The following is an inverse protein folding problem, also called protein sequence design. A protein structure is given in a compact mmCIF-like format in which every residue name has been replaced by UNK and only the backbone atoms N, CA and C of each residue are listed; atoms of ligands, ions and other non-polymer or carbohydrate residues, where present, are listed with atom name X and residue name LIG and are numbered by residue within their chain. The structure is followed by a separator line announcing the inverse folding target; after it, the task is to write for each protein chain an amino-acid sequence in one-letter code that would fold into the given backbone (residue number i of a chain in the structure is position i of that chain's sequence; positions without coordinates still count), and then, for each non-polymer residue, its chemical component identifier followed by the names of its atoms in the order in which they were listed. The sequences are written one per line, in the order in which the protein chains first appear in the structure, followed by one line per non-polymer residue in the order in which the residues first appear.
data_IF_369783401241
#
_entry.id   IF_369783401241
#
_cell.length_a   1.000
_cell.length_b   1.000
_cell.length_c   1.000
_cell.angle_alpha   90.00
_cell.angle_beta   90.00
_cell.angle_gamma   90.00
#
_symmetry.space_group_name_H-M   'P 1'
#
loop_
_entity.id
_entity.type
_entity.pdbx_description
1 polymer ?
#
# COMPACT_ATOMS: atom_id res chain seq x y z
N UNK A 1 -8.13 9.09 -1.90
CA UNK A 1 -7.43 7.91 -2.13
C UNK A 1 -5.92 8.37 -1.15
N UNK A 2 -5.76 7.55 -0.29
CA UNK A 2 -4.33 8.27 0.97
C UNK A 2 -3.69 7.02 0.39
N UNK A 3 -2.13 7.95 0.94
CA UNK A 3 -1.13 7.00 0.89
C UNK A 3 -1.32 5.62 1.42
N UNK A 4 -1.88 5.81 2.81
CA UNK A 4 -2.07 4.98 4.22
C UNK A 4 -2.95 3.77 3.59
N UNK A 5 -4.07 3.71 2.78
CA UNK A 5 -4.43 3.09 1.52
C UNK A 5 -3.91 2.43 0.34
N UNK A 6 -2.95 3.13 0.24
CA UNK A 6 -2.22 2.60 -1.10
C UNK A 6 -0.85 1.37 0.07
N UNK A 7 -0.26 2.14 0.83
CA UNK A 7 0.56 1.04 1.53
C UNK A 7 -0.45 -0.73 2.26
N UNK A 8 -1.69 -0.05 3.17
CA UNK A 8 -2.44 -1.10 3.08
C UNK A 8 -2.30 -1.89 1.81
N UNK A 9 -2.75 -1.61 0.91
CA UNK A 9 -3.25 -2.28 -0.28
C UNK A 9 -1.70 -3.51 -1.03
N UNK A 10 -0.90 -2.56 -0.97
CA UNK A 10 0.16 -3.09 -0.74
C UNK A 10 0.67 -4.22 -0.14
N UNK A 11 1.12 -4.33 1.12
CA UNK A 11 1.12 -5.35 2.15
C UNK A 11 0.17 -6.50 1.75
N UNK A 12 -1.33 -6.30 1.55
CA UNK A 12 -2.03 -7.47 1.56
C UNK A 12 -1.86 -7.90 0.26
N UNK A 13 -0.90 -7.51 -0.97
CA UNK A 13 -0.90 -8.04 -2.17
C UNK A 13 -0.05 -8.72 -1.94
N UNK A 14 1.66 -8.50 -0.99
CA UNK A 14 2.44 -8.97 -0.96
C UNK A 14 2.68 -10.18 0.24
N UNK A 15 1.64 -10.16 0.96
CA UNK A 15 1.71 -11.46 2.48
C UNK A 15 0.40 -12.17 1.88
N UNK A 16 -0.57 -11.91 0.75
CA UNK A 16 -1.31 -12.89 0.03
C UNK A 16 -2.42 -13.35 1.66
N UNK A 17 -2.40 -11.95 2.98
CA UNK A 17 -2.78 -12.71 3.83
C UNK A 17 -3.20 -10.98 4.96
N UNK A 18 -4.64 -10.63 5.33
CA UNK A 18 -4.65 -9.97 5.94
C UNK A 18 -4.15 -9.54 7.04
N UNK A 19 -4.31 -11.01 8.00
CA UNK A 19 -3.57 -11.22 9.03
C UNK A 19 -2.18 -10.63 9.12
N UNK A 20 -1.11 -11.20 8.56
CA UNK A 20 0.08 -10.88 7.73
C UNK A 20 0.47 -9.63 7.69
N UNK A 21 -0.29 -8.86 7.21
CA UNK A 21 -0.57 -7.94 6.58
C UNK A 21 -0.55 -6.59 7.50
N UNK A 22 -1.93 -7.05 8.36
CA UNK A 22 -1.75 -6.22 9.46
C UNK A 22 -0.80 -6.08 10.17
N UNK A 23 -0.35 -7.27 10.77
CA UNK A 23 0.59 -7.63 11.82
C UNK A 23 2.46 -6.35 10.55
N UNK A 24 2.64 -6.47 9.56
CA UNK A 24 3.29 -6.10 9.35
C UNK A 24 3.23 -4.32 9.04
N UNK A 25 2.35 -3.72 8.77
CA UNK A 25 1.93 -2.58 9.07
C UNK A 25 1.37 -2.15 10.67
N UNK A 26 1.69 -3.03 11.96
CA UNK A 26 1.44 -2.37 13.40
C UNK A 26 -0.16 -1.99 13.36
N UNK A 27 -1.05 -2.95 12.79
CA UNK A 27 -2.85 -2.74 12.44
C UNK A 27 -3.25 -3.72 13.16
N UNK A 28 -4.60 -3.67 13.66
CA UNK A 28 -5.42 -4.86 13.56
C UNK A 28 -6.19 -5.32 12.27
N UNK A 29 -6.97 -6.12 12.09
CA UNK A 29 -7.48 -6.55 10.77
C UNK A 29 -8.42 -5.72 10.30
N UNK A 30 -9.22 -5.15 11.03
CA UNK A 30 -10.12 -3.93 11.11
C UNK A 30 -9.79 -2.95 10.36
N UNK A 31 -9.05 -2.13 10.85
CA UNK A 31 -8.70 -0.79 9.84
C UNK A 31 -8.03 -1.39 8.77
N UNK A 32 -7.55 -2.42 8.80
CA UNK A 32 -6.69 -2.37 7.03
C UNK A 32 -7.93 -3.16 6.24
N UNK A 33 -8.41 -4.09 6.75
CA UNK A 33 -10.11 -4.07 5.84
C UNK A 33 -10.75 -3.13 5.44
N UNK A 34 -11.12 -1.97 6.43
CA UNK A 34 -11.76 -0.81 5.63
C UNK A 34 -11.00 0.00 5.10
N UNK A 35 -9.61 0.34 4.95
CA UNK A 35 -8.53 0.67 3.90
C UNK A 35 -8.95 0.05 2.79
N UNK A 36 -8.81 -0.97 2.52
CA UNK A 36 -9.26 -2.27 1.66
C UNK A 36 -10.35 -1.48 0.81
N UNK A 37 -11.30 -1.53 1.49
CA UNK A 37 -13.27 -1.20 1.47
C UNK A 37 -13.22 -0.15 0.39
N UNK A 38 -12.44 0.92 1.40
CA UNK A 38 -12.31 2.17 0.73
C UNK A 38 -11.80 2.69 -0.39
N UNK A 39 -10.53 2.07 -0.73
CA UNK A 39 -10.07 2.12 -1.90
C UNK A 39 -10.94 1.34 -2.81
N UNK A 40 -11.17 0.29 -2.74
CA UNK A 40 -12.13 -0.59 -3.69
C UNK A 40 -13.14 0.29 -4.36
N UNK A 41 -14.16 1.25 -3.07
CA UNK A 41 -15.23 2.14 -3.23
C UNK A 41 -14.91 2.97 -4.06
N UNK A 42 -13.58 3.78 -3.91
CA UNK A 42 -13.19 4.65 -4.77
C UNK A 42 -12.92 4.76 -6.08
N UNK A 43 -12.01 3.29 -6.08
CA UNK A 43 -11.51 2.60 -7.80
C UNK A 43 -12.94 2.27 -8.39
N UNK A 44 -13.92 2.25 -7.60
CA UNK A 44 -15.07 0.87 -8.52
C UNK A 44 -14.91 0.08 -8.55
N UNK A 45 -13.96 -1.17 -8.10
CA UNK A 45 -13.67 -2.09 -8.89
C UNK A 45 -12.95 -3.06 -7.45
N UNK A 46 -13.35 -4.29 -7.06
CA UNK A 46 -13.01 -5.12 -6.40
C UNK A 46 -11.05 -5.51 -6.59
N UNK A 47 -10.25 -5.25 -5.96
CA UNK A 47 -9.26 -5.73 -6.19
C UNK A 47 -8.23 -7.07 -5.29
N UNK A 48 -9.67 -7.63 -4.66
CA UNK A 48 -8.57 -8.77 -4.25
C UNK A 48 -9.98 -9.69 -4.06
N UNK A 49 -9.65 -10.78 -4.08
CA UNK A 49 -11.13 -12.03 -3.75
C UNK A 49 -10.17 -12.88 -2.92
N UNK A 50 -11.58 -13.47 -1.62
CA UNK A 50 -11.14 -14.47 -0.68
C UNK A 50 -11.08 -15.65 -1.35
N UNK A 51 -9.97 -16.74 -1.27
CA UNK A 51 -9.53 -17.65 -1.31
C UNK A 51 -9.18 -19.20 -0.35
N UNK A 52 -9.33 -20.24 -0.97
CA UNK A 52 -8.99 -20.77 0.72
C UNK A 52 -7.51 -20.72 0.80
N UNK A 53 -6.99 -20.10 0.48
CA UNK A 53 -5.31 -19.98 0.63
C UNK A 53 -4.90 -18.65 0.96
N UNK A 54 -6.46 -17.98 1.55
CA UNK A 54 -6.23 -16.31 2.10
C UNK A 54 -6.59 -14.82 0.84
N UNK A 55 -5.44 -14.38 0.84
CA UNK A 55 -6.30 -13.07 -0.29
C UNK A 55 -5.63 -13.24 -1.59
N UNK A 56 -6.04 -13.53 -3.03
CA UNK A 56 -6.09 -13.07 -4.24
C UNK A 56 -6.12 -11.96 -4.71
N UNK A 57 -5.17 -12.01 -5.46
CA UNK A 57 -5.51 -10.59 -6.59
C UNK A 57 -6.52 -10.26 -7.64
N UNK A 58 -7.09 -9.87 -7.92
CA UNK A 58 -7.95 -9.44 -9.17
C UNK A 58 -7.55 -8.99 -10.16
N UNK A 59 -7.70 -8.82 -11.47
CA UNK A 59 -7.04 -8.46 -12.71
C UNK A 59 -7.08 -6.98 -12.34
N UNK A 60 -7.84 -6.63 -11.89
CA UNK A 60 -7.90 -5.13 -11.34
C UNK A 60 -7.02 -4.56 -10.49
N UNK A 61 -6.49 -5.37 -9.19
CA UNK A 61 -5.54 -5.55 -8.05
C UNK A 61 -4.00 -6.16 -8.75
N UNK A 62 -4.23 -6.52 -9.78
CA UNK A 62 -2.93 -6.56 -10.69
C UNK A 62 -2.11 -5.34 -11.13
N UNK A 63 -2.90 -4.89 -11.99
CA UNK A 63 -3.33 -3.79 -13.07
C UNK A 63 -2.87 -2.35 -11.49
N UNK A 64 -3.37 -2.72 -10.61
CA UNK A 64 -2.97 -1.60 -9.54
C UNK A 64 -2.19 -1.41 -8.70
N UNK A 65 -1.17 -2.48 -8.17
CA UNK A 65 0.11 -2.85 -8.28
C UNK A 65 0.76 -2.28 -8.34
N UNK A 66 1.13 -2.41 -9.54
CA UNK A 66 2.19 -1.52 -10.99
C UNK A 66 2.31 -0.21 -9.90
N UNK A 67 1.09 0.28 -10.34
CA UNK A 67 1.15 1.61 -9.75
C UNK A 67 1.37 2.30 -8.70
N UNK A 68 0.50 1.61 -7.77
CA UNK A 68 1.16 1.19 -6.33
C UNK A 68 2.14 1.33 -5.66
N UNK A 69 3.38 0.43 -6.00
CA UNK A 69 4.43 0.16 -5.34
C UNK A 69 5.14 1.30 -6.87
N UNK A 70 4.93 2.13 -7.99
CA UNK A 70 6.06 3.00 -8.06
C UNK A 70 5.21 4.42 -6.97
N UNK A 71 4.14 4.61 -7.19
CA UNK A 71 3.88 6.21 -6.06
C UNK A 71 4.40 5.97 -4.95
N UNK A 72 4.80 4.63 -4.43
CA UNK A 72 5.52 4.30 -3.02
C UNK A 72 7.29 4.91 -3.07
N UNK A 73 7.42 4.49 -3.76
CA UNK A 73 8.72 4.50 -4.66
C UNK A 73 9.07 5.79 -4.93
N UNK A 74 7.99 6.72 -5.79
CA UNK A 74 8.68 8.49 -5.68
C UNK A 74 8.14 8.79 -4.15
N UNK A 75 7.59 8.52 -3.50
CA UNK A 75 7.08 9.13 -1.94
C UNK A 75 8.76 9.05 -1.51
N UNK A 76 9.27 7.79 -1.26
CA UNK A 76 10.36 7.52 -0.65
C UNK A 76 11.76 8.50 -1.31
N UNK A 77 11.47 8.63 -2.86
CA UNK A 77 12.49 8.96 -3.50
C UNK A 77 12.73 10.73 -2.77
N UNK A 78 11.67 11.14 -2.43
CA UNK A 78 11.18 12.53 -2.65
C UNK A 78 11.82 12.80 -1.05
N UNK A 79 11.54 11.76 -0.28
CA UNK A 79 11.89 11.93 1.15
C UNK A 79 13.69 12.06 1.34
N UNK A 80 14.16 11.12 0.55
CA UNK A 80 15.83 11.31 0.33
C UNK A 80 16.05 12.52 0.26
N UNK A 81 15.77 13.20 -1.11
CA UNK A 81 16.03 14.13 -2.18
C UNK A 81 15.93 15.35 -0.92
N UNK A 82 14.70 15.60 -0.31
CA UNK A 82 14.87 16.57 0.19
C UNK A 82 15.58 16.33 1.86
N UNK A 83 16.31 15.01 2.29
CA UNK A 83 17.14 15.36 3.69
C UNK A 83 18.59 15.10 2.75
N UNK A 84 18.63 14.94 1.94
CA UNK A 84 19.74 15.31 0.59
C UNK A 84 20.09 16.80 0.89
N UNK A 85 19.05 17.47 0.69
CA UNK A 85 19.32 19.15 -0.14
C UNK A 85 19.72 19.71 1.46
N UNK A 86 18.62 19.17 3.09
CA UNK A 86 18.44 19.60 3.86
C UNK A 86 20.05 19.50 4.67
N UNK A 87 20.45 18.60 4.07
CA UNK A 87 22.02 17.97 5.12
C UNK A 87 23.17 19.05 4.47
N UNK A 88 23.25 19.14 3.16
CA UNK A 88 24.48 20.11 2.47
C UNK A 88 24.44 20.94 3.02
N UNK A 89 23.38 22.41 3.63
CA UNK A 89 23.34 23.17 3.49
C UNK A 89 23.80 23.58 5.01
N UNK A 90 24.11 22.45 5.84
CA UNK A 90 24.39 22.79 7.41
C UNK A 90 26.48 22.45 7.23
N UNK A 91 26.71 22.83 6.68
CA UNK A 91 28.11 22.46 5.86
C UNK A 91 29.19 23.65 5.07
N UNK A 92 28.65 24.42 5.35
CA UNK A 92 29.19 25.43 4.10
C UNK A 92 29.59 26.80 5.20
#
# INVERSE_FOLDING_TARGET
MSLTHIQSFVAVAEECNVSRAARRLHLTQPPLTRHIQALEDELGARLFERSRGGMRLLPAGEAFLCHARRILAEVDAALLTVRDVAGSRTGG
#
